data_IF_578038847701
#
_entry.id   IF_578038847701
#
_cell.length_a   1.000
_cell.length_b   1.000
_cell.length_c   1.000
_cell.angle_alpha   90.00
_cell.angle_beta   90.00
_cell.angle_gamma   90.00
#
_symmetry.space_group_name_H-M   'P 1'
#
loop_
_entity.id
_entity.type
_entity.pdbx_description
1 polymer ?
#
# COMPACT_ATOMS: atom_id res chain seq x y z
N UNK A 1 18.84 -9.11 17.47
CA UNK A 1 17.52 -9.94 16.70
C UNK A 1 16.53 -8.64 16.56
N UNK A 2 16.51 -8.38 15.35
CA UNK A 2 15.81 -6.49 14.94
C UNK A 2 14.22 -7.20 14.91
N UNK A 3 13.59 -6.67 16.19
CA UNK A 3 12.19 -7.28 16.25
C UNK A 3 11.49 -6.60 15.29
N UNK A 4 10.15 -7.45 14.82
CA UNK A 4 9.17 -7.10 13.49
C UNK A 4 8.13 -6.64 14.84
N UNK A 5 8.31 -5.11 14.33
CA UNK A 5 7.27 -4.19 15.29
C UNK A 5 5.62 -4.39 13.86
N UNK A 6 5.02 -4.58 15.80
CA UNK A 6 3.51 -4.05 14.94
C UNK A 6 2.93 -2.94 14.54
N UNK A 7 2.44 -2.61 12.83
CA UNK A 7 1.79 -1.60 12.99
C UNK A 7 0.53 -1.57 12.60
N UNK A 8 -0.27 -1.20 13.09
CA UNK A 8 -2.01 -1.22 13.07
C UNK A 8 -2.19 0.57 12.01
N UNK A 9 -3.00 0.07 10.58
CA UNK A 9 -3.26 1.28 9.55
C UNK A 9 -4.47 1.09 9.51
N UNK A 10 -5.42 1.85 9.93
CA UNK A 10 -6.68 1.83 9.99
C UNK A 10 -7.01 2.35 8.07
N UNK A 11 -7.53 1.23 7.52
CA UNK A 11 -8.44 1.86 5.79
C UNK A 11 -9.68 2.83 6.18
N UNK A 12 -8.86 4.36 5.64
CA UNK A 12 -9.69 5.31 5.59
C UNK A 12 -10.66 5.51 4.09
N UNK A 13 -10.62 4.32 3.36
CA UNK A 13 -11.74 4.18 2.70
C UNK A 13 -13.12 3.78 3.81
N UNK A 14 -13.16 3.41 4.44
CA UNK A 14 -14.41 3.02 5.58
C UNK A 14 -14.51 4.20 6.43
N UNK A 15 -14.12 5.55 6.42
CA UNK A 15 -13.95 6.70 6.99
C UNK A 15 -14.96 7.56 6.29
N UNK A 16 -15.54 8.73 7.20
CA UNK A 16 -16.15 9.57 6.55
C UNK A 16 -15.37 10.59 5.66
N UNK A 17 -15.21 10.51 4.91
CA UNK A 17 -14.66 11.18 3.53
C UNK A 17 -14.93 12.48 3.65
N UNK A 18 -16.07 13.51 3.99
CA UNK A 18 -16.30 14.56 4.60
C UNK A 18 -15.41 15.07 5.39
N UNK A 19 -14.90 14.54 6.38
CA UNK A 19 -14.20 14.99 7.53
C UNK A 19 -12.74 14.30 7.43
N UNK A 20 -11.88 14.09 6.56
CA UNK A 20 -10.44 13.28 6.67
C UNK A 20 -9.90 13.83 7.71
N UNK A 21 -9.47 15.13 7.79
CA UNK A 21 -8.27 15.33 8.67
C UNK A 21 -9.00 14.94 9.94
N UNK A 22 -10.40 15.41 10.82
CA UNK A 22 -10.76 15.02 11.98
C UNK A 22 -10.47 13.32 12.23
N UNK A 23 -11.08 12.54 10.93
CA UNK A 23 -10.91 10.64 11.18
C UNK A 23 -9.62 10.88 11.08
N UNK A 24 -8.58 11.30 10.13
CA UNK A 24 -7.62 10.86 10.59
C UNK A 24 -6.40 11.09 12.25
N UNK A 25 -7.12 12.49 12.38
CA UNK A 25 -7.13 12.43 13.95
C UNK A 25 -7.43 11.63 15.03
N UNK A 26 -8.39 11.66 14.62
CA UNK A 26 -9.10 10.68 15.56
C UNK A 26 -8.54 9.06 15.26
N UNK A 27 -8.09 8.82 14.59
CA UNK A 27 -7.43 7.21 14.34
C UNK A 27 -5.55 7.18 14.90
N UNK A 28 -5.12 8.31 14.63
CA UNK A 28 -3.95 8.57 15.74
C UNK A 28 -4.01 8.45 16.88
N UNK A 29 -4.80 8.99 17.94
CA UNK A 29 -5.29 9.73 18.76
C UNK A 29 -5.97 7.83 19.46
N UNK A 30 -6.07 7.19 18.80
CA UNK A 30 -6.83 5.57 19.36
C UNK A 30 -5.53 5.03 19.02
N UNK A 31 -4.50 5.26 18.54
CA UNK A 31 -3.20 4.30 18.41
C UNK A 31 -2.65 4.10 17.33
N UNK A 32 -3.50 4.05 16.35
CA UNK A 32 -2.43 3.97 14.50
C UNK A 32 -1.49 4.35 14.08
N UNK A 33 -0.90 3.62 13.79
CA UNK A 33 0.80 3.95 13.82
C UNK A 33 0.92 4.77 12.19
N UNK A 34 -0.18 4.03 10.97
CA UNK A 34 -0.32 4.73 9.67
C UNK A 34 -1.34 4.77 9.50
N UNK A 35 -2.17 5.80 8.61
CA UNK A 35 -3.40 5.86 7.78
C UNK A 35 -2.97 5.11 6.60
N UNK A 36 -3.87 3.77 5.80
CA UNK A 36 -4.22 3.40 4.55
C UNK A 36 -5.00 3.75 3.87
N UNK A 37 -4.44 4.34 2.31
CA UNK A 37 -4.79 5.20 1.77
C UNK A 37 -5.07 4.45 0.81
N UNK A 38 -6.43 4.08 0.12
CA UNK A 38 -6.89 2.94 -1.18
C UNK A 38 -7.26 4.09 -2.62
N UNK A 39 -6.27 3.58 -3.69
CA UNK A 39 -6.05 4.36 -4.43
C UNK A 39 -6.89 4.13 -5.86
N UNK A 40 -8.02 4.29 -6.13
CA UNK A 40 -8.74 3.46 -7.43
C UNK A 40 -9.32 4.27 -8.54
N UNK A 41 -8.52 3.92 -9.45
CA UNK A 41 -9.05 4.80 -10.75
C UNK A 41 -9.75 3.93 -11.92
N UNK A 42 -10.61 3.23 -11.34
CA UNK A 42 -11.96 2.82 -12.28
C UNK A 42 -11.57 1.68 -12.85
N UNK A 43 -10.24 1.70 -13.45
CA UNK A 43 -10.00 0.63 -14.73
C UNK A 43 -9.30 -0.42 -13.87
N UNK A 44 -8.32 -0.89 -12.82
CA UNK A 44 -7.65 -1.86 -12.19
C UNK A 44 -8.75 -2.75 -11.67
N UNK A 45 -9.45 -1.82 -10.85
CA UNK A 45 -10.60 -2.51 -9.87
C UNK A 45 -12.16 -1.61 -10.45
N UNK A 46 -13.19 -2.20 -10.76
CA UNK A 46 -13.98 -1.48 -10.62
C UNK A 46 -14.83 -0.52 -9.87
N UNK A 47 -13.63 0.41 -9.29
CA UNK A 47 -14.38 1.32 -8.39
C UNK A 47 -13.20 2.87 -8.41
N UNK A 48 -13.86 3.72 -8.17
CA UNK A 48 -12.95 4.79 -7.83
C UNK A 48 -12.73 5.75 -6.65
N UNK A 49 -11.79 5.88 -6.02
CA UNK A 49 -11.48 6.49 -4.78
C UNK A 49 -11.35 8.22 -4.63
N UNK A 50 -10.28 8.08 -4.25
CA UNK A 50 -9.37 9.21 -4.24
C UNK A 50 -8.11 9.70 -5.08
N UNK A 51 -7.07 10.57 -5.05
CA UNK A 51 -5.97 10.85 -6.00
C UNK A 51 -4.88 11.84 -4.91
N UNK A 52 -3.99 12.20 -5.86
CA UNK A 52 -3.16 12.72 -5.49
C UNK A 52 -3.75 14.36 -4.40
N UNK A 53 -4.70 14.59 -4.86
CA UNK A 53 -5.20 15.90 -4.61
C UNK A 53 -5.59 16.22 -3.19
N UNK A 54 -5.90 14.70 -2.64
CA UNK A 54 -6.76 14.46 -1.10
C UNK A 54 -5.55 14.28 -0.43
N UNK A 55 -4.54 13.32 -0.79
CA UNK A 55 -2.98 13.28 -0.29
C UNK A 55 -2.50 14.50 0.06
N UNK A 56 -2.25 15.25 -0.33
CA UNK A 56 -1.83 16.80 -0.72
C UNK A 56 -2.37 17.54 0.75
N UNK A 57 -3.66 17.74 0.10
CA UNK A 57 -4.37 18.35 1.25
C UNK A 57 -4.86 17.49 2.46
N UNK A 58 -4.32 16.40 3.00
CA UNK A 58 -4.20 15.93 3.89
C UNK A 58 -3.38 16.00 4.87
N UNK A 59 -2.27 15.88 4.12
CA UNK A 59 -0.60 16.34 4.45
C UNK A 59 -0.78 17.28 5.12
N UNK A 60 -1.19 18.36 4.97
CA UNK A 60 -1.32 19.40 5.66
C UNK A 60 -1.82 19.75 6.62
N UNK A 61 -2.94 18.43 7.18
CA UNK A 61 -3.50 18.42 8.36
C UNK A 61 -2.71 17.01 9.50
N UNK A 62 -1.71 16.23 8.93
CA UNK A 62 -1.27 15.68 9.60
C UNK A 62 0.52 15.27 9.31
N UNK A 63 1.30 14.49 10.43
CA UNK A 63 2.09 14.43 10.52
C UNK A 63 2.37 12.29 9.97
N UNK A 64 1.27 12.04 10.12
CA UNK A 64 1.18 10.58 10.11
C UNK A 64 1.82 9.91 8.86
N UNK A 65 1.99 8.62 8.97
CA UNK A 65 2.47 7.75 7.82
C UNK A 65 1.11 7.69 6.75
N UNK A 66 1.28 8.11 5.62
CA UNK A 66 -0.02 7.69 4.69
C UNK A 66 0.74 6.88 3.73
N UNK A 67 0.50 5.39 3.70
CA UNK A 67 0.28 4.43 3.42
C UNK A 67 -0.55 4.06 1.95
N UNK A 68 0.07 4.93 0.82
CA UNK A 68 -0.88 4.88 -0.22
C UNK A 68 -0.82 3.58 -1.07
N UNK A 69 -1.88 2.66 -0.99
CA UNK A 69 -2.04 1.31 -1.66
C UNK A 69 -2.81 2.04 -3.08
N UNK A 70 -1.99 1.88 -4.22
CA UNK A 70 -2.22 2.34 -5.60
C UNK A 70 -2.86 0.90 -6.20
N UNK A 71 -4.16 0.95 -6.27
CA UNK A 71 -4.85 -0.05 -7.16
C UNK A 71 -5.47 0.54 -8.48
N UNK A 72 -4.28 0.83 -9.31
CA UNK A 72 -4.16 1.94 -10.49
C UNK A 72 -3.60 1.17 -11.73
N UNK A 73 -3.91 1.20 -12.87
CA UNK A 73 -3.42 0.23 -14.24
C UNK A 73 -2.12 1.37 -14.71
N UNK A 74 -1.80 2.51 -14.11
CA UNK A 74 -0.79 2.68 -14.66
C UNK A 74 0.04 3.82 -13.43
N UNK A 75 1.24 2.81 -13.00
CA UNK A 75 1.57 3.45 -11.12
C UNK A 75 2.60 4.18 -11.16
N UNK A 76 3.21 3.91 -12.55
CA UNK A 76 4.71 5.12 -13.03
C UNK A 76 4.43 6.37 -12.86
N UNK A 77 2.94 6.48 -13.63
CA UNK A 77 2.75 7.98 -13.66
C UNK A 77 1.98 8.58 -12.26
N UNK A 78 2.00 7.97 -11.08
CA UNK A 78 1.76 8.38 -9.83
C UNK A 78 2.50 8.87 -9.03
N UNK A 79 3.89 8.24 -9.29
CA UNK A 79 4.51 8.44 -8.47
C UNK A 79 5.22 9.82 -8.18
N UNK A 80 5.02 10.86 -9.09
CA UNK A 80 5.71 12.12 -9.01
C UNK A 80 4.73 13.09 -8.19
N UNK A 81 3.40 12.68 -8.39
CA UNK A 81 2.36 13.37 -8.01
C UNK A 81 1.82 12.70 -6.76
N UNK A 82 2.26 11.70 -6.11
CA UNK A 82 1.92 10.74 -4.95
C UNK A 82 3.66 11.82 -3.75
N UNK A 83 4.73 11.58 -4.75
CA UNK A 83 5.62 12.15 -4.01
C UNK A 83 5.34 13.80 -3.56
N UNK A 84 5.31 14.53 -4.56
CA UNK A 84 4.62 15.85 -4.16
C UNK A 84 3.86 15.86 -3.15
N UNK A 85 2.41 15.04 -3.10
CA UNK A 85 1.48 15.04 -2.12
C UNK A 85 2.34 14.70 -0.71
N UNK A 86 3.27 14.33 -0.44
CA UNK A 86 3.55 13.83 0.43
C UNK A 86 2.84 12.60 0.92
N UNK A 87 2.85 11.89 0.13
CA UNK A 87 2.71 10.19 0.96
C UNK A 87 3.86 9.53 1.11
N UNK A 88 3.75 8.81 2.06
CA UNK A 88 4.90 8.22 2.81
C UNK A 88 5.12 6.95 2.34
N UNK A 89 4.36 5.84 2.25
CA UNK A 89 5.02 4.55 1.42
C UNK A 89 3.72 5.21 0.08
N UNK A 90 4.45 4.06 -0.95
CA UNK A 90 4.10 3.69 -2.03
C UNK A 90 3.50 2.29 -2.38
N UNK A 91 2.76 2.05 -2.77
CA UNK A 91 2.38 0.24 -2.88
C UNK A 91 1.76 0.15 -3.81
N UNK A 92 2.52 -0.63 -4.73
CA UNK A 92 2.07 -0.65 -6.03
C UNK A 92 1.31 -2.23 -6.54
N UNK A 93 0.76 -2.65 -7.54
CA UNK A 93 0.11 -4.03 -7.82
C UNK A 93 1.09 -4.49 -9.02
N UNK A 94 1.94 -5.69 -8.41
CA UNK A 94 2.86 -6.47 -9.38
C UNK A 94 1.93 -6.84 -10.52
N UNK A 95 0.41 -7.01 -10.76
CA UNK A 95 0.14 -7.22 -11.93
C UNK A 95 0.26 -6.23 -12.81
N UNK A 96 0.26 -5.21 -12.70
CA UNK A 96 0.33 -4.25 -13.58
C UNK A 96 2.08 -3.81 -13.84
N UNK A 97 2.99 -4.41 -13.50
CA UNK A 97 4.46 -3.78 -13.13
C UNK A 97 5.44 -4.84 -13.65
N UNK A 98 5.12 -5.83 -14.31
CA UNK A 98 6.23 -6.88 -14.93
C UNK A 98 7.07 -6.60 -15.86
N UNK A 99 6.84 -5.61 -16.31
CA UNK A 99 8.47 -5.10 -17.16
C UNK A 99 8.64 -3.83 -16.87
N UNK A 100 8.21 -3.16 -15.65
CA UNK A 100 9.04 -1.66 -15.31
C UNK A 100 8.99 -1.28 -13.84
N UNK A 101 8.66 -2.86 -12.93
CA UNK A 101 9.03 -3.01 -11.60
C UNK A 101 10.23 -2.15 -11.18
N UNK A 102 11.31 -2.55 -11.52
CA UNK A 102 12.96 -2.61 -11.27
C UNK A 102 12.90 -0.59 -11.11
N UNK A 103 12.91 0.00 -12.22
CA UNK A 103 12.37 1.74 -12.58
C UNK A 103 11.58 2.36 -11.57
N UNK A 104 10.16 1.61 -11.55
CA UNK A 104 9.36 2.07 -10.55
C UNK A 104 9.53 2.39 -9.04
N UNK A 105 10.17 1.20 -8.44
CA UNK A 105 11.01 1.13 -6.91
C UNK A 105 11.97 2.18 -7.03
N UNK A 106 12.58 2.37 -8.28
CA UNK A 106 13.57 3.52 -7.95
C UNK A 106 13.39 4.55 -8.05
N UNK A 107 12.18 4.87 -8.73
CA UNK A 107 11.56 6.40 -8.73
C UNK A 107 10.81 6.59 -7.24
N UNK A 108 10.30 5.64 -6.90
CA UNK A 108 9.53 5.54 -5.37
C UNK A 108 10.44 5.84 -4.75
N UNK A 109 11.59 5.16 -4.32
CA UNK A 109 12.81 5.64 -3.29
C UNK A 109 13.48 6.97 -3.94
N UNK A 110 13.95 7.24 -5.07
CA UNK A 110 14.52 8.89 -5.30
C UNK A 110 13.35 10.14 -4.68
N UNK A 111 11.91 9.65 -4.85
CA UNK A 111 11.08 10.41 -4.20
C UNK A 111 10.98 10.63 -2.80
N UNK A 112 11.80 9.83 -1.79
CA UNK A 112 11.21 9.39 -0.23
C UNK A 112 10.29 8.67 -0.09
N UNK A 113 9.82 8.28 -0.43
CA UNK A 113 8.43 6.86 -0.44
C UNK A 113 9.42 5.97 0.12
N UNK A 114 8.51 4.98 0.66
CA UNK A 114 8.64 3.92 0.81
C UNK A 114 8.09 3.22 -0.26
N UNK A 115 9.00 2.13 -1.18
CA UNK A 115 8.03 1.06 -2.02
C UNK A 115 7.21 -0.45 -1.33
N UNK A 116 6.15 -0.63 -1.87
CA UNK A 116 5.92 -1.86 -1.01
C UNK A 116 5.47 -2.68 -2.38
N UNK A 117 5.14 -3.60 -2.62
CA UNK A 117 4.32 -4.33 -3.86
C UNK A 117 2.81 -5.02 -3.28
N UNK A 118 1.47 -5.35 -3.87
CA UNK A 118 0.38 -5.59 -3.30
C UNK A 118 0.02 -6.75 -4.45
N UNK A 119 -0.12 -7.81 -4.05
CA UNK A 119 -0.64 -8.98 -5.09
C UNK A 119 -2.20 -9.45 -4.59
N UNK A 120 -3.05 -9.18 -5.32
CA UNK A 120 -4.25 -10.12 -5.58
C UNK A 120 -4.33 -11.66 -4.92
N UNK A 121 -5.54 -12.27 -4.66
CA UNK A 121 -5.58 -13.40 -4.08
C UNK A 121 -5.32 -14.34 -5.00
N UNK A 122 -6.21 -14.16 -6.41
CA UNK A 122 -5.59 -15.08 -7.77
C UNK A 122 -3.94 -15.51 -7.98
N UNK A 123 -2.71 -14.04 -7.78
CA UNK A 123 -1.79 -13.96 -8.22
C UNK A 123 -0.94 -15.13 -7.24
N UNK A 124 -0.02 -15.45 -7.99
CA UNK A 124 1.16 -16.30 -7.76
C UNK A 124 1.81 -15.37 -6.76
N UNK A 125 2.16 -16.06 -5.16
CA UNK A 125 3.03 -15.54 -4.00
C UNK A 125 4.95 -15.48 -5.29
N UNK A 126 4.85 -15.65 -5.45
CA UNK A 126 6.25 -16.34 -6.57
C UNK A 126 6.52 -15.03 -7.13
N UNK A 127 5.36 -13.85 -7.65
CA UNK A 127 5.74 -13.05 -8.35
C UNK A 127 6.45 -11.78 -7.62
N UNK A 128 6.24 -11.86 -6.71
CA UNK A 128 6.91 -10.31 -5.73
C UNK A 128 8.27 -11.13 -4.96
N UNK A 129 8.88 -12.43 -5.93
CA UNK A 129 10.10 -12.51 -4.85
C UNK A 129 11.40 -11.85 -5.74
N UNK A 130 10.80 -12.04 -6.50
CA UNK A 130 12.36 -10.69 -7.41
C UNK A 130 11.99 -9.42 -6.71
N UNK A 131 10.95 -8.87 -6.69
CA UNK A 131 10.79 -7.79 -6.13
C UNK A 131 11.85 -7.04 -4.41
N UNK A 132 11.52 -8.54 -3.77
CA UNK A 132 11.90 -8.49 -2.18
C UNK A 132 13.72 -9.01 -2.10
N UNK A 133 14.01 -9.74 -3.57
CA UNK A 133 15.33 -10.01 -3.35
C UNK A 133 16.02 -9.09 -4.23
N UNK A 134 16.14 -7.80 -5.09
CA UNK A 134 16.45 -7.06 -5.56
C UNK A 134 17.86 -6.09 -4.74
N UNK A 135 18.45 -5.47 -5.34
CA UNK A 135 19.52 -4.61 -5.18
C UNK A 135 18.86 -3.36 -4.29
N UNK A 136 17.71 -3.16 -5.21
CA UNK A 136 16.74 -1.76 -4.44
C UNK A 136 15.56 -2.35 -4.70
N UNK A 137 15.29 -2.97 -3.25
CA UNK A 137 14.20 -4.26 -2.84
C UNK A 137 12.83 -2.87 -2.75
N UNK A 138 11.78 -3.84 -2.56
CA UNK A 138 10.61 -3.02 -2.26
C UNK A 138 10.78 -3.95 -0.17
N UNK A 139 9.93 -3.06 0.40
CA UNK A 139 10.20 -2.97 2.32
C UNK A 139 8.95 -3.39 2.79
N UNK A 140 8.11 -3.69 1.59
CA UNK A 140 6.50 -4.03 2.21
C UNK A 140 6.33 -4.81 1.19
N UNK A 141 5.12 -5.65 1.32
CA UNK A 141 4.42 -7.07 0.24
C UNK A 141 3.20 -6.65 1.68
N UNK A 142 2.28 -6.35 0.36
CA UNK A 142 0.51 -6.45 0.85
C UNK A 142 0.01 -7.50 0.29
N UNK A 143 -0.69 -8.50 1.41
CA UNK A 143 -1.09 -9.98 0.77
C UNK A 143 -2.72 -9.56 0.62
N UNK A 144 -3.15 -9.07 -0.52
CA UNK A 144 -4.54 -8.81 -0.42
C UNK A 144 -5.67 -9.97 -0.26
N UNK A 145 -6.64 -9.87 1.11
CA UNK A 145 -7.08 -10.97 1.91
C UNK A 145 -8.73 -10.58 1.19
N UNK A 146 -8.97 -9.75 0.34
CA UNK A 146 -10.13 -10.08 -0.45
C UNK A 146 -9.67 -9.44 -1.79
N UNK A 147 -10.78 -9.49 -2.92
CA UNK A 147 -10.65 -9.24 -4.25
C UNK A 147 -10.67 -7.66 -4.19
N UNK A 148 -10.03 -6.70 -4.38
CA UNK A 148 -9.67 -5.33 -4.23
C UNK A 148 -11.01 -4.64 -4.65
N UNK A 149 -11.40 -3.80 -4.42
CA UNK A 149 -11.95 -2.79 -5.05
C UNK A 149 -13.25 -2.26 -3.86
N UNK A 150 -13.54 -2.84 -3.25
CA UNK A 150 -14.62 -2.43 -2.10
C UNK A 150 -14.38 -2.91 -0.75
N UNK A 151 -14.64 -2.00 0.27
CA UNK A 151 -14.77 -3.05 1.49
C UNK A 151 -15.62 -3.37 2.08
N UNK A 152 -16.01 -4.25 3.19
CA UNK A 152 -16.87 -4.98 4.03
C UNK A 152 -16.95 -6.06 3.50
N UNK A 153 -15.93 -6.78 3.03
CA UNK A 153 -16.04 -8.53 1.94
C UNK A 153 -15.43 -9.18 2.71
N UNK A 154 -16.08 -10.60 2.90
CA UNK A 154 -15.11 -10.93 3.77
C UNK A 154 -14.36 -12.11 3.31
N UNK A 155 -13.15 -12.05 4.71
CA UNK A 155 -12.01 -12.02 4.70
C UNK A 155 -11.94 -13.83 3.84
N UNK A 156 -10.55 -13.98 3.50
CA UNK A 156 -10.24 -15.20 2.69
C UNK A 156 -8.99 -15.68 3.48
N UNK A 157 -9.30 -16.82 4.26
CA UNK A 157 -8.42 -17.51 5.16
C UNK A 157 -7.23 -17.78 4.83
N UNK A 158 -7.38 -18.62 3.46
CA UNK A 158 -6.66 -19.14 2.40
C UNK A 158 -5.31 -18.26 2.02
N UNK A 159 -5.29 -16.93 2.25
CA UNK A 159 -4.50 -16.30 1.78
C UNK A 159 -3.01 -16.02 2.99
N UNK A 160 -3.41 -16.21 3.77
CA UNK A 160 -2.75 -16.78 5.09
C UNK A 160 -1.54 -17.64 5.10
N UNK A 161 -1.95 -18.41 3.68
CA UNK A 161 -0.73 -19.30 3.42
C UNK A 161 0.55 -18.40 2.43
N UNK A 162 0.14 -17.78 1.80
CA UNK A 162 1.34 -16.62 1.40
C UNK A 162 1.46 -15.81 2.63
N UNK A 163 1.35 -14.90 3.44
CA UNK A 163 1.66 -14.45 4.40
C UNK A 163 2.37 -15.28 5.36
N UNK A 164 2.30 -16.75 5.78
CA UNK A 164 3.51 -17.94 6.68
C UNK A 164 4.35 -17.78 5.28
N UNK A 165 4.38 -18.29 4.10
CA UNK A 165 5.55 -18.54 3.29
C UNK A 165 6.32 -16.92 2.88
N UNK A 166 5.93 -15.68 2.82
CA UNK A 166 6.48 -14.57 2.99
C UNK A 166 7.62 -14.11 4.42
N UNK A 167 6.99 -14.71 5.31
CA UNK A 167 7.30 -14.43 6.95
C UNK A 167 8.66 -16.01 7.22
N UNK A 168 8.46 -17.03 6.48
CA UNK A 168 9.87 -17.81 6.71
C UNK A 168 10.41 -17.39 5.74
N UNK A 169 10.69 -17.10 4.29
CA UNK A 169 11.46 -16.61 3.12
C UNK A 169 12.46 -15.31 3.99
N UNK A 170 11.20 -14.18 4.42
CA UNK A 170 12.40 -13.14 4.87
C UNK A 170 11.36 -12.83 6.41
N UNK A 171 12.34 -13.29 7.50
CA UNK A 171 11.54 -12.78 8.68
C UNK A 171 11.70 -11.25 9.46
N UNK A 172 12.61 -10.71 8.35
CA UNK A 172 12.25 -9.19 8.94
C UNK A 172 11.17 -8.23 7.71
N UNK A 173 10.62 -8.75 7.20
CA UNK A 173 10.00 -8.02 5.75
C UNK A 173 8.61 -7.60 6.73
N UNK A 174 8.18 -6.36 5.98
CA UNK A 174 6.89 -6.01 6.46
C UNK A 174 5.84 -6.49 5.49
N UNK A 175 5.11 -7.25 6.25
CA UNK A 175 3.84 -7.75 5.74
C UNK A 175 2.67 -7.38 5.90
N UNK A 176 1.74 -6.78 4.80
CA UNK A 176 0.40 -6.48 5.14
C UNK A 176 -0.77 -7.11 5.05
N UNK A 177 -1.33 -7.33 5.16
CA UNK A 177 -3.24 -8.37 4.77
C UNK A 177 -4.14 -7.75 5.06
#
# INVERSE_FOLDING_TARGET
MVGVMAKIAPSMLSSDFSNLASEADRMIKCGADWLHMDIMDGHFVPNLTIGAPVIESLRKHTNAYLDCHLMVTNPLDYVEPFGKAGASGFTFHVEVTKDNWQELIRDIKAKGMRPGVALKPGTPIEDVYPLVEDEVPVEMVLVMTVEPGFGGQKFMPEMMNKVRTLRKKYPSLDIEM
#
